data_IF_684582845892
#
_entry.id   IF_684582845892
#
_cell.length_a   1.000
_cell.length_b   1.000
_cell.length_c   1.000
_cell.angle_alpha   90.00
_cell.angle_beta   90.00
_cell.angle_gamma   90.00
#
_symmetry.space_group_name_H-M   'P 1'
#
loop_
_entity.id
_entity.type
_entity.pdbx_description
1 polymer ?
#
# COMPACT_ATOMS: atom_id res chain seq x y z
N UNK A 1 -3.73 12.77 10.43
CA UNK A 1 -3.17 12.71 9.40
C UNK A 1 -2.23 13.88 9.73
N UNK A 2 -0.65 14.12 9.31
CA UNK A 2 -0.12 15.04 8.89
C UNK A 2 -0.48 15.98 7.35
N UNK A 3 -0.13 16.88 7.63
CA UNK A 3 -0.91 17.52 6.17
C UNK A 3 0.09 17.20 5.05
N UNK A 4 -0.07 16.79 3.67
CA UNK A 4 0.46 16.03 2.29
C UNK A 4 1.10 14.70 3.31
N UNK A 5 0.21 13.70 3.95
CA UNK A 5 0.96 12.21 4.06
C UNK A 5 -0.56 11.68 2.94
N UNK A 6 0.85 10.97 2.70
CA UNK A 6 0.29 9.95 1.21
C UNK A 6 -0.97 9.22 1.49
N UNK A 7 -1.28 8.34 0.77
CA UNK A 7 -2.67 7.24 0.90
C UNK A 7 -2.22 6.09 0.23
N UNK A 8 -1.76 5.24 1.32
CA UNK A 8 -1.28 4.01 0.49
C UNK A 8 -2.38 3.17 0.66
N UNK A 9 -2.31 1.91 -0.32
CA UNK A 9 -3.65 1.17 -0.86
C UNK A 9 -2.49 0.13 -0.79
N UNK A 10 -3.30 -0.98 -0.50
CA UNK A 10 -2.84 -2.67 -1.58
C UNK A 10 -4.43 -3.18 -2.04
N UNK A 11 -4.65 -3.84 -2.93
CA UNK A 11 -5.10 -4.41 -3.85
C UNK A 11 -5.00 -5.60 -3.88
N UNK A 12 -6.11 -6.49 -3.20
CA UNK A 12 -5.92 -7.54 -3.10
C UNK A 12 -7.51 -8.34 -4.12
N UNK A 13 -7.30 -9.16 -4.89
CA UNK A 13 -8.57 -9.52 -5.43
C UNK A 13 -9.23 -10.40 -4.60
N UNK A 14 -10.54 -10.23 -3.80
CA UNK A 14 -11.33 -10.91 -3.20
C UNK A 14 -11.35 -12.34 -3.80
N UNK A 15 -11.00 -13.53 -2.95
CA UNK A 15 -11.49 -14.79 -3.60
C UNK A 15 -12.73 -15.17 -3.31
N UNK A 16 -13.76 -15.36 -4.16
CA UNK A 16 -15.06 -15.77 -4.12
C UNK A 16 -14.81 -17.47 -3.42
N UNK A 17 -15.00 -17.49 -2.31
CA UNK A 17 -15.14 -18.55 -1.24
C UNK A 17 -16.04 -19.68 -1.58
N UNK A 18 -16.90 -19.87 -2.84
CA UNK A 18 -17.60 -21.03 -2.77
C UNK A 18 -16.87 -22.04 -3.62
N UNK A 19 -15.50 -21.48 -3.48
CA UNK A 19 -15.02 -22.95 -4.04
C UNK A 19 -13.76 -23.60 -3.34
N UNK A 20 -13.77 -22.90 -1.60
CA UNK A 20 -12.76 -22.86 -1.27
C UNK A 20 -13.10 -24.54 0.06
N UNK A 21 -14.41 -24.88 -0.07
CA UNK A 21 -14.46 -25.87 0.87
C UNK A 21 -14.68 -27.03 -0.04
N UNK A 22 -14.71 -27.14 -1.34
CA UNK A 22 -14.76 -28.54 -1.90
C UNK A 22 -13.52 -28.43 -2.21
N UNK A 23 -12.72 -27.82 -2.43
CA UNK A 23 -11.36 -28.27 -2.71
C UNK A 23 -10.19 -28.86 -1.65
N UNK A 24 -11.08 -28.76 -0.34
CA UNK A 24 -10.35 -29.57 0.66
C UNK A 24 -10.21 -31.01 0.72
N UNK A 25 -11.48 -31.74 -0.09
CA UNK A 25 -11.53 -33.13 -0.28
C UNK A 25 -11.15 -33.84 -1.21
N UNK A 26 -10.63 -33.47 -2.14
CA UNK A 26 -10.23 -33.48 -3.62
C UNK A 26 -8.36 -33.74 -3.21
N UNK A 27 -7.84 -33.37 -2.66
CA UNK A 27 -6.00 -33.43 -2.59
C UNK A 27 -5.51 -32.77 -4.23
N UNK A 28 -6.63 -32.31 -5.02
CA UNK A 28 -5.89 -31.51 -6.07
C UNK A 28 -6.14 -30.10 -5.74
N UNK A 29 -4.99 -29.29 -5.93
CA UNK A 29 -5.30 -27.54 -5.71
C UNK A 29 -5.39 -27.37 -6.81
N UNK A 30 -6.84 -26.39 -7.42
CA UNK A 30 -7.68 -25.98 -8.41
C UNK A 30 -6.77 -24.91 -8.90
N UNK A 31 -6.65 -25.15 -10.59
CA UNK A 31 -5.55 -24.18 -11.20
C UNK A 31 -6.57 -23.09 -11.88
N UNK A 32 -5.71 -22.34 -11.82
CA UNK A 32 -6.36 -21.12 -12.07
C UNK A 32 -7.85 -19.93 -11.39
N UNK A 33 -7.85 -19.21 -11.06
CA UNK A 33 -7.02 -17.89 -11.52
C UNK A 33 -6.31 -17.14 -10.03
N UNK A 34 -5.23 -17.06 -9.79
CA UNK A 34 -4.50 -16.16 -9.37
C UNK A 34 -4.04 -15.10 -10.11
N UNK A 35 -4.46 -13.93 -10.46
CA UNK A 35 -4.30 -12.74 -10.83
C UNK A 35 -2.67 -12.24 -11.06
N UNK A 36 -2.00 -12.38 -11.87
CA UNK A 36 -0.85 -12.14 -11.40
C UNK A 36 -0.43 -10.39 -10.80
N UNK A 37 0.26 -10.07 -9.65
CA UNK A 37 0.39 -8.60 -9.15
C UNK A 37 0.52 -7.45 -10.56
N UNK A 38 1.67 -8.32 -11.64
CA UNK A 38 1.42 -6.93 -13.17
C UNK A 38 0.24 -7.44 -13.83
N UNK A 39 -0.44 -8.29 -13.78
CA UNK A 39 -1.89 -8.58 -14.72
C UNK A 39 -2.70 -7.80 -13.91
N UNK A 40 -2.90 -7.04 -12.28
CA UNK A 40 -3.67 -6.84 -11.59
C UNK A 40 -3.37 -5.12 -12.15
N UNK A 41 -1.75 -5.08 -11.74
CA UNK A 41 -1.47 -3.50 -12.36
C UNK A 41 -1.95 -3.02 -13.46
N UNK A 42 -1.82 -3.63 -15.01
CA UNK A 42 -2.15 -3.62 -16.05
C UNK A 42 -3.84 -3.32 -16.37
N UNK A 43 -4.46 -4.09 -15.39
CA UNK A 43 -5.89 -3.92 -15.91
C UNK A 43 -6.20 -2.85 -14.90
N UNK A 44 -5.72 -2.05 -13.51
CA UNK A 44 -6.30 -0.59 -12.99
C UNK A 44 -5.76 0.66 -13.88
N UNK A 45 -4.85 0.04 -14.70
CA UNK A 45 -3.60 1.33 -14.94
C UNK A 45 -4.70 2.29 -16.03
N UNK A 46 -5.20 1.72 -17.47
CA UNK A 46 -6.43 2.11 -17.84
C UNK A 46 -7.62 3.10 -17.08
N UNK A 47 -7.80 2.20 -15.84
CA UNK A 47 -9.11 3.26 -15.53
C UNK A 47 -8.60 4.67 -14.62
N UNK A 48 -7.26 4.18 -14.08
CA UNK A 48 -6.92 5.82 -13.66
C UNK A 48 -6.27 6.69 -14.55
N UNK A 49 -6.10 6.26 -15.66
CA UNK A 49 -5.88 7.15 -16.74
C UNK A 49 -6.51 7.72 -17.69
N UNK A 50 -7.72 7.10 -17.66
CA UNK A 50 -9.33 7.70 -18.23
C UNK A 50 -9.82 8.61 -17.44
N UNK A 51 -9.42 8.36 -16.64
CA UNK A 51 -10.33 9.54 -15.08
C UNK A 51 -9.81 10.38 -14.95
N UNK A 52 -10.55 11.87 -15.42
CA UNK A 52 -10.06 13.30 -15.04
C UNK A 52 -10.00 13.58 -13.43
N UNK A 53 -10.46 12.66 -12.91
CA UNK A 53 -10.04 13.07 -11.46
C UNK A 53 -8.52 12.73 -10.96
N UNK A 54 -7.85 11.56 -11.77
CA UNK A 54 -6.59 10.91 -11.15
C UNK A 54 -5.45 11.70 -12.59
N UNK A 55 -4.46 11.67 -11.60
CA UNK A 55 -3.12 12.04 -12.25
C UNK A 55 -2.28 10.66 -12.02
N UNK A 56 -1.43 10.13 -13.45
CA UNK A 56 -0.72 8.50 -12.91
C UNK A 56 0.53 9.76 -12.93
N UNK A 57 1.27 9.28 -11.67
CA UNK A 57 2.24 10.04 -11.00
C UNK A 57 3.77 9.44 -11.44
N UNK A 58 3.49 8.28 -11.12
CA UNK A 58 4.76 6.90 -11.29
C UNK A 58 4.39 5.28 -11.45
N UNK A 59 4.77 4.52 -12.19
CA UNK A 59 4.52 3.06 -12.14
C UNK A 59 5.71 1.97 -11.77
N UNK A 60 6.05 1.87 -11.04
CA UNK A 60 7.36 0.78 -10.53
C UNK A 60 6.92 -0.72 -10.67
N UNK A 61 7.63 -1.47 -12.30
CA UNK A 61 7.34 -2.51 -12.32
C UNK A 61 8.18 -3.60 -12.01
N UNK A 62 9.64 -2.79 -11.87
CA UNK A 62 10.98 -3.81 -11.82
C UNK A 62 10.98 -4.32 -10.40
N UNK A 63 9.99 -3.87 -8.89
CA UNK A 63 10.60 -3.97 -7.95
C UNK A 63 9.26 -5.49 -7.12
N UNK A 64 10.28 -5.72 -6.66
CA UNK A 64 9.37 -7.21 -5.92
C UNK A 64 7.90 -7.14 -5.65
N UNK A 65 7.22 -5.95 -5.34
CA UNK A 65 5.88 -5.62 -5.93
C UNK A 65 5.73 -4.84 -6.23
N UNK A 66 4.73 -4.77 -7.35
CA UNK A 66 4.23 -3.33 -8.34
C UNK A 66 4.05 -2.22 -7.46
N UNK A 67 4.03 -0.99 -7.65
CA UNK A 67 3.61 0.26 -7.29
C UNK A 67 3.04 0.70 -8.03
N UNK A 68 2.04 1.50 -8.41
CA UNK A 68 1.35 2.57 -9.21
C UNK A 68 0.67 3.20 -8.08
N UNK A 69 1.74 4.27 -8.64
CA UNK A 69 1.13 6.16 -8.09
C UNK A 69 0.62 7.15 -8.54
N UNK A 70 -0.45 7.59 -8.51
CA UNK A 70 -1.77 8.23 -8.67
C UNK A 70 -1.81 9.75 -7.66
N UNK A 71 -2.28 10.56 -8.58
CA UNK A 71 -2.53 11.63 -7.37
C UNK A 71 -4.45 11.89 -7.52
N UNK A 72 -4.97 12.14 -6.68
CA UNK A 72 -6.01 12.96 -6.97
C UNK A 72 -6.62 13.70 -6.62
N UNK A 73 -6.99 14.88 -7.48
CA UNK A 73 -7.49 15.95 -7.89
C UNK A 73 -6.19 17.09 -7.04
N UNK A 74 -5.21 16.89 -7.77
CA UNK A 74 -3.85 17.60 -7.59
C UNK A 74 -3.58 17.91 -6.18
N UNK A 75 -4.43 16.97 -5.19
CA UNK A 75 -3.85 16.97 -3.52
C UNK A 75 -3.71 15.91 -2.98
N UNK A 76 -4.08 14.97 -3.44
CA UNK A 76 -3.67 13.58 -2.84
C UNK A 76 -2.76 12.62 -3.19
N UNK A 77 -1.64 12.55 -3.09
CA UNK A 77 -0.47 11.24 -3.53
C UNK A 77 -1.06 9.99 -3.10
N UNK A 78 -1.23 8.77 -3.72
CA UNK A 78 -1.66 7.53 -3.74
C UNK A 78 -0.90 6.53 -3.88
N UNK A 79 -0.29 5.82 -3.14
CA UNK A 79 0.52 5.03 -3.38
C UNK A 79 -0.20 3.75 -3.34
N UNK A 80 -0.81 2.39 -4.53
CA UNK A 80 -1.26 1.51 -4.86
C UNK A 80 -0.03 0.08 -5.00
N UNK A 81 -0.23 -0.60 -4.45
CA UNK A 81 0.37 -1.96 -3.94
C UNK A 81 -0.84 -2.68 -4.65
N UNK A 82 0.20 -4.34 -5.16
CA UNK A 82 -1.12 -5.15 -4.89
C UNK A 82 -0.07 -6.60 -4.06
N UNK A 83 -1.35 -7.02 -3.64
CA UNK A 83 -0.92 -8.30 -2.90
C UNK A 83 0.40 -7.99 -1.95
N UNK A 84 0.71 -7.03 -1.40
CA UNK A 84 1.39 -6.36 -0.08
C UNK A 84 0.52 -6.50 1.03
N UNK A 85 0.81 -7.47 1.58
CA UNK A 85 0.40 -7.69 3.04
C UNK A 85 1.03 -7.41 4.26
N UNK A 86 2.47 -7.34 3.44
CA UNK A 86 3.84 -7.27 4.73
C UNK A 86 3.50 -5.85 5.72
N UNK A 87 2.87 -4.52 4.99
CA UNK A 87 2.54 -3.44 5.86
C UNK A 87 1.89 -3.53 7.34
N UNK A 88 0.94 -4.53 6.60
CA UNK A 88 -0.41 -4.60 7.45
C UNK A 88 -0.18 -4.62 9.31
N UNK A 89 0.54 -5.85 9.24
CA UNK A 89 1.08 -5.96 10.82
C UNK A 89 1.85 -4.77 11.27
N UNK A 90 2.82 -3.64 10.70
CA UNK A 90 3.30 -3.05 11.54
C UNK A 90 2.57 -2.05 11.17
N UNK A 91 1.60 -1.45 10.66
CA UNK A 91 0.06 -0.15 10.82
C UNK A 91 -1.06 -0.66 11.78
N UNK A 92 -1.19 -1.97 12.09
CA UNK A 92 -1.19 -2.43 13.40
C UNK A 92 -1.04 -2.32 14.73
N UNK A 93 0.19 -2.78 14.50
CA UNK A 93 1.72 -2.26 15.63
C UNK A 93 1.35 -1.30 16.14
N UNK A 94 1.42 0.14 15.41
CA UNK A 94 1.66 1.37 15.40
C UNK A 94 0.15 2.24 15.55
N UNK A 95 -0.53 1.64 15.75
CA UNK A 95 -2.05 1.71 16.04
C UNK A 95 -2.40 0.95 17.35
N UNK A 96 -1.90 -0.05 17.27
CA UNK A 96 -1.97 -0.73 19.30
C UNK A 96 -1.28 -0.16 20.24
N UNK A 97 -0.09 0.83 19.66
CA UNK A 97 0.45 1.42 20.70
C UNK A 97 -0.20 2.91 20.56
N UNK A 98 -0.46 3.27 19.68
CA UNK A 98 -1.22 4.60 20.06
C UNK A 98 -2.39 4.74 20.89
N UNK A 99 -3.03 3.72 20.61
CA UNK A 99 -4.10 3.40 21.11
C UNK A 99 -4.18 3.01 23.14
N UNK A 100 -2.46 2.22 23.24
CA UNK A 100 -2.19 2.58 24.87
C UNK A 100 -2.08 3.77 24.75
N UNK A 101 -1.65 4.71 24.80
CA UNK A 101 -1.81 5.94 25.77
C UNK A 101 -1.30 7.17 24.72
N UNK A 102 -2.22 8.34 24.52
CA UNK A 102 -2.05 9.81 23.91
C UNK A 102 -1.01 10.21 23.35
N UNK A 103 0.37 10.21 24.56
CA UNK A 103 1.27 11.07 24.11
C UNK A 103 2.15 9.85 22.83
N UNK A 104 1.94 8.68 22.86
CA UNK A 104 2.26 8.10 21.87
C UNK A 104 2.63 8.15 20.67
N UNK A 105 1.30 8.82 19.98
CA UNK A 105 0.94 9.77 19.18
C UNK A 105 1.63 10.61 18.92
N UNK A 106 1.37 11.57 19.74
CA UNK A 106 2.08 12.55 20.06
C UNK A 106 4.00 12.69 19.34
N UNK A 107 4.54 11.46 19.91
CA UNK A 107 5.93 11.43 20.05
C UNK A 107 5.94 11.01 18.69
N UNK A 108 4.90 10.00 17.95
CA UNK A 108 5.63 9.51 16.65
C UNK A 108 5.36 10.61 15.73
N UNK A 109 4.52 11.45 15.78
CA UNK A 109 4.06 12.51 14.95
C UNK A 109 5.59 14.03 14.93
N UNK A 110 5.76 13.96 16.42
CA UNK A 110 6.91 14.50 16.38
C UNK A 110 8.62 14.14 15.38
N UNK A 111 8.22 12.91 16.04
CA UNK A 111 9.95 12.10 15.32
C UNK A 111 9.62 11.97 13.93
N UNK A 112 8.50 12.13 13.42
CA UNK A 112 8.34 12.21 11.98
C UNK A 112 9.12 13.35 11.30
N UNK A 113 8.34 14.49 12.01
CA UNK A 113 8.66 15.63 11.64
C UNK A 113 9.57 15.89 12.12
N UNK A 114 10.39 15.84 12.98
CA UNK A 114 12.02 15.95 13.03
C UNK A 114 12.94 15.01 12.10
N UNK A 115 12.55 14.01 11.69
CA UNK A 115 13.12 13.25 10.56
C UNK A 115 12.99 13.59 8.96
N UNK A 116 11.98 14.61 8.78
CA UNK A 116 11.99 15.37 7.86
C UNK A 116 12.11 16.26 7.62
N UNK A 117 12.06 17.03 8.53
CA UNK A 117 13.06 18.47 8.40
C UNK A 117 14.57 18.24 8.61
N UNK A 118 15.62 17.04 9.34
CA UNK A 118 16.54 16.85 9.51
C UNK A 118 17.18 16.18 8.24
N UNK A 119 16.21 15.84 6.72
CA UNK A 119 16.61 15.21 5.74
C UNK A 119 16.27 13.91 5.55
N UNK A 120 16.50 13.26 6.83
CA UNK A 120 17.28 11.51 7.07
C UNK A 120 15.83 10.62 6.88
N UNK A 121 14.66 10.87 6.32
CA UNK A 121 13.51 10.30 5.92
C UNK A 121 13.54 10.12 4.51
N UNK A 122 13.02 9.01 4.07
CA UNK A 122 12.69 8.61 3.06
C UNK A 122 13.81 7.61 2.12
N UNK A 123 13.23 6.30 2.07
CA UNK A 123 14.18 5.43 1.29
C UNK A 123 14.07 5.62 -0.04
N UNK A 124 13.57 6.11 -0.80
CA UNK A 124 13.70 6.41 -2.19
C UNK A 124 15.11 7.80 -2.28
N UNK A 125 15.34 8.10 -1.30
CA UNK A 125 16.85 9.07 -1.17
C UNK A 125 17.64 8.45 -0.75
N UNK A 126 17.86 7.38 -0.21
CA UNK A 126 19.05 6.49 0.53
C UNK A 126 18.73 6.32 1.84
N UNK A 127 17.46 6.97 2.56
CA UNK A 127 17.24 7.16 4.37
C UNK A 127 16.46 6.07 4.49
N UNK A 128 16.55 6.53 6.11
CA UNK A 128 15.23 5.63 6.31
C UNK A 128 13.99 5.72 5.96
N UNK A 129 13.51 4.26 5.99
CA UNK A 129 12.07 4.59 5.90
C UNK A 129 11.25 4.82 6.55
N UNK A 130 10.04 5.38 6.53
CA UNK A 130 8.99 5.56 7.08
C UNK A 130 8.64 4.87 8.23
N UNK A 131 9.26 3.47 8.17
CA UNK A 131 8.51 1.84 8.81
C UNK A 131 10.24 1.93 9.97
N UNK A 132 11.43 2.63 9.46
CA UNK A 132 12.16 2.19 9.79
C UNK A 132 12.85 2.98 11.31
#
# INVERSE_FOLDING_TARGET
AICGSDLDITCCPYDTGDNAEEAAESGQSPPSAQMDTLQMLDALLPAFAENPMFEVVDVIRAAMVPILRVRFQDALDVDISFKNMSPLPNTQLLRAYSDLHARVRDLVVLVKLWAKAAGVSGAASGNLSAYS
#
